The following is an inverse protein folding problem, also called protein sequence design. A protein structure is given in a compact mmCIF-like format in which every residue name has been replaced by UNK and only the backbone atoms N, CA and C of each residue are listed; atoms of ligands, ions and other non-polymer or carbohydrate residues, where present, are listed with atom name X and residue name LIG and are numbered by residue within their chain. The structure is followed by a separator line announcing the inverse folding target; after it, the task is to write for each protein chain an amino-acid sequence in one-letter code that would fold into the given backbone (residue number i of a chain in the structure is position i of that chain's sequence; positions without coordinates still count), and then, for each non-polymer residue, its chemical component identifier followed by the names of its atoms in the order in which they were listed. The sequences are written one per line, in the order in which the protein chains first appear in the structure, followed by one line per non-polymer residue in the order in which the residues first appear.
data_IF_268449909513
#
_entry.id   IF_268449909513
#
_cell.length_a   1.000
_cell.length_b   1.000
_cell.length_c   1.000
_cell.angle_alpha   90.00
_cell.angle_beta   90.00
_cell.angle_gamma   90.00
#
_symmetry.space_group_name_H-M   'P 1'
#
loop_
_entity.id
_entity.type
_entity.pdbx_description
1 polymer ?
#
# COMPACT_ATOMS: atom_id res chain seq x y z
N UNK A 1 26.97 -22.68 11.78
CA UNK A 1 25.95 -22.82 11.12
C UNK A 1 26.40 -21.79 9.66
N UNK A 2 25.96 -20.48 10.34
CA UNK A 2 26.00 -19.05 9.35
C UNK A 2 27.05 -19.43 8.06
N UNK A 3 28.37 -20.01 8.89
CA UNK A 3 29.81 -19.98 7.73
C UNK A 3 29.77 -20.89 6.74
N UNK A 4 29.07 -22.16 7.43
CA UNK A 4 28.93 -23.21 6.58
C UNK A 4 27.67 -23.10 5.30
N UNK A 5 26.89 -22.29 6.09
CA UNK A 5 25.68 -22.07 4.79
C UNK A 5 26.19 -21.30 4.10
N UNK A 6 26.90 -20.02 4.22
CA UNK A 6 27.60 -19.07 3.12
C UNK A 6 28.72 -20.24 2.30
N UNK A 7 29.75 -20.55 2.71
CA UNK A 7 30.59 -21.30 1.88
C UNK A 7 29.59 -22.55 0.52
N UNK A 8 28.15 -22.83 1.10
CA UNK A 8 27.46 -24.08 0.33
C UNK A 8 26.86 -23.21 -0.14
N UNK A 9 26.40 -21.94 0.06
CA UNK A 9 26.10 -20.82 -1.19
C UNK A 9 26.79 -20.91 -2.16
N UNK A 10 27.93 -20.22 -1.95
CA UNK A 10 29.30 -20.08 -2.97
C UNK A 10 29.79 -20.84 -4.01
N UNK A 11 29.70 -21.95 -3.01
CA UNK A 11 30.28 -23.48 -3.86
C UNK A 11 28.91 -24.19 -4.89
N UNK A 12 27.80 -23.68 -4.47
CA UNK A 12 26.99 -24.20 -5.25
C UNK A 12 26.68 -23.54 -6.37
N UNK A 13 26.95 -21.74 -6.67
CA UNK A 13 27.18 -20.80 -7.26
C UNK A 13 28.13 -21.34 -8.08
N UNK A 14 29.32 -21.50 -8.24
CA UNK A 14 30.18 -22.10 -8.56
C UNK A 14 29.79 -23.47 -9.71
N UNK A 15 29.43 -24.12 -8.93
CA UNK A 15 28.82 -26.08 -9.55
C UNK A 15 27.88 -25.61 -10.28
N UNK A 16 26.84 -24.99 -10.29
CA UNK A 16 25.70 -24.42 -11.04
C UNK A 16 25.94 -24.30 -12.39
N UNK A 17 27.24 -22.73 -12.59
CA UNK A 17 27.91 -22.93 -14.00
C UNK A 17 28.65 -23.93 -14.20
N UNK A 18 29.80 -24.72 -13.40
CA UNK A 18 30.24 -25.47 -14.27
C UNK A 18 29.81 -26.97 -14.57
N UNK A 19 28.56 -27.51 -14.20
CA UNK A 19 28.03 -28.67 -14.37
C UNK A 19 26.37 -28.21 -15.11
N UNK A 20 26.08 -26.95 -15.18
CA UNK A 20 24.78 -26.79 -16.10
C UNK A 20 23.68 -27.24 -15.43
N UNK A 21 23.61 -27.05 -14.12
CA UNK A 21 22.63 -27.14 -13.47
C UNK A 21 21.10 -26.81 -13.94
N UNK A 22 19.88 -27.52 -13.46
CA UNK A 22 18.44 -26.92 -13.42
C UNK A 22 18.40 -25.35 -12.87
N UNK A 23 17.64 -24.40 -13.20
CA UNK A 23 17.63 -23.09 -12.59
C UNK A 23 16.78 -23.59 -11.28
N UNK A 24 16.25 -24.67 -10.90
CA UNK A 24 15.40 -24.66 -9.88
C UNK A 24 16.43 -25.44 -8.32
N UNK A 25 17.66 -26.04 -9.21
CA UNK A 25 18.58 -25.99 -7.85
C UNK A 25 19.13 -25.64 -7.12
N UNK A 26 19.42 -24.23 -7.55
CA UNK A 26 20.27 -23.06 -6.27
C UNK A 26 18.81 -22.69 -5.09
N UNK A 27 17.70 -22.69 -5.88
CA UNK A 27 16.61 -22.56 -5.36
C UNK A 27 15.79 -23.83 -4.53
N UNK A 28 16.10 -25.04 -4.50
CA UNK A 28 16.37 -26.07 -4.22
C UNK A 28 17.03 -26.30 -2.65
N UNK A 29 18.51 -26.25 -2.81
CA UNK A 29 19.26 -26.10 -1.50
C UNK A 29 19.22 -24.58 -0.82
N UNK A 30 18.32 -23.59 -1.60
CA UNK A 30 18.36 -22.69 -0.42
C UNK A 30 16.79 -22.51 0.50
N UNK A 31 16.40 -23.46 0.01
CA UNK A 31 15.14 -24.07 0.82
C UNK A 31 15.54 -24.81 1.98
N UNK A 32 16.17 -26.09 1.55
CA UNK A 32 17.00 -27.21 2.30
C UNK A 32 18.05 -26.33 3.73
N UNK A 33 18.24 -25.10 3.53
CA UNK A 33 19.59 -24.65 4.39
C UNK A 33 18.40 -23.83 5.36
N UNK A 34 17.34 -23.00 4.43
CA UNK A 34 15.71 -22.50 5.24
C UNK A 34 15.35 -23.64 6.51
N UNK A 35 15.17 -24.85 6.08
CA UNK A 35 14.54 -25.33 6.60
C UNK A 35 15.18 -26.10 8.07
N UNK A 36 16.66 -26.01 7.32
CA UNK A 36 17.40 -27.06 8.26
C UNK A 36 18.17 -25.94 9.49
N UNK A 37 17.54 -24.40 9.32
CA UNK A 37 18.21 -23.74 10.58
C UNK A 37 17.55 -23.33 11.42
N UNK A 38 16.01 -23.94 11.54
CA UNK A 38 14.75 -23.43 12.07
C UNK A 38 15.70 -24.79 13.71
N UNK A 39 16.02 -26.42 13.17
CA UNK A 39 16.24 -26.89 14.16
C UNK A 39 17.20 -26.37 14.65
N UNK A 40 18.54 -26.01 13.54
CA UNK A 40 19.77 -25.41 14.52
C UNK A 40 19.45 -24.50 15.26
N UNK A 41 18.74 -23.28 15.12
CA UNK A 41 18.76 -22.71 16.32
C UNK A 41 17.82 -23.06 17.38
N UNK A 42 17.04 -23.67 17.51
CA UNK A 42 16.50 -24.94 18.49
C UNK A 42 17.55 -25.70 18.93
N UNK A 43 18.37 -26.54 18.46
CA UNK A 43 19.39 -27.21 19.14
C UNK A 43 20.46 -26.25 19.98
N UNK A 44 21.13 -25.17 19.07
CA UNK A 44 21.52 -23.98 19.72
C UNK A 44 21.31 -23.18 20.95
N UNK A 45 19.77 -23.12 20.89
CA UNK A 45 19.38 -22.76 22.67
C UNK A 45 19.19 -23.78 23.21
N UNK A 46 18.74 -25.42 23.03
CA UNK A 46 18.74 -26.46 23.83
C UNK A 46 19.84 -26.47 24.67
N UNK A 47 20.94 -26.38 24.09
CA UNK A 47 22.57 -27.18 24.70
C UNK A 47 23.76 -26.05 24.76
N UNK A 48 24.27 -26.08 25.57
CA UNK A 48 25.22 -24.97 26.01
C UNK A 48 26.75 -26.20 26.41
N UNK A 49 27.43 -25.31 25.66
CA UNK A 49 29.10 -25.82 25.19
C UNK A 49 29.70 -25.80 26.48
N UNK A 50 30.34 -27.09 27.52
CA UNK A 50 30.58 -26.49 28.63
C UNK A 50 32.20 -27.38 28.47
N UNK A 51 33.24 -27.03 29.08
CA UNK A 51 34.37 -27.93 29.88
C UNK A 51 34.46 -29.24 29.90
N UNK A 52 33.07 -29.57 30.41
CA UNK A 52 33.03 -31.40 30.16
C UNK A 52 32.22 -31.95 29.00
N UNK A 53 31.59 -31.40 27.94
CA UNK A 53 30.95 -31.15 27.25
C UNK A 53 29.52 -30.66 26.62
N UNK A 54 29.03 -31.05 25.82
CA UNK A 54 27.72 -30.41 25.62
C UNK A 54 26.78 -31.34 26.60
N UNK A 55 25.86 -29.98 27.26
CA UNK A 55 24.81 -29.98 28.23
C UNK A 55 23.91 -29.86 28.41
N UNK A 56 22.86 -29.74 28.53
CA UNK A 56 21.40 -29.08 28.66
C UNK A 56 21.45 -27.92 29.10
N UNK A 57 20.89 -26.79 29.15
CA UNK A 57 20.47 -25.74 29.55
C UNK A 57 20.47 -25.65 31.17
N UNK A 58 19.30 -26.37 31.15
CA UNK A 58 18.62 -26.69 33.00
C UNK A 58 19.39 -27.56 33.77
N UNK A 59 20.67 -27.97 33.19
CA UNK A 59 21.66 -28.85 34.13
C UNK A 59 22.65 -27.95 34.21
N UNK A 60 23.49 -27.37 33.84
CA UNK A 60 24.39 -26.56 33.89
C UNK A 60 24.75 -25.26 35.08
N UNK A 61 25.02 -25.45 36.42
CA UNK A 61 25.23 -24.50 37.07
C UNK A 61 25.31 -23.52 37.11
N UNK A 62 25.08 -22.26 37.60
CA UNK A 62 25.53 -20.64 37.26
C UNK A 62 27.05 -20.52 37.20
N UNK A 63 27.81 -21.35 38.65
CA UNK A 63 28.66 -20.84 38.82
C UNK A 63 29.76 -21.01 37.54
N UNK A 64 29.14 -22.29 36.77
CA UNK A 64 30.74 -22.99 35.53
C UNK A 64 29.94 -22.93 34.37
N UNK A 65 29.33 -21.58 33.87
CA UNK A 65 28.74 -21.42 32.73
C UNK A 65 29.74 -20.05 32.22
N UNK A 66 30.14 -20.11 31.22
CA UNK A 66 30.79 -18.76 30.61
C UNK A 66 30.35 -17.96 30.14
N UNK A 67 28.90 -18.11 29.68
CA UNK A 67 28.10 -16.99 29.09
C UNK A 67 27.90 -16.01 29.11
N UNK A 68 27.67 -15.74 30.69
CA UNK A 68 27.32 -14.11 31.15
C UNK A 68 28.81 -12.78 30.86
N UNK A 69 29.76 -13.88 30.42
CA UNK A 69 31.09 -12.31 30.05
C UNK A 69 31.08 -12.09 28.52
N UNK A 70 30.52 -13.73 27.70
CA UNK A 70 31.08 -13.77 26.17
C UNK A 70 29.91 -13.34 24.89
N UNK A 71 28.55 -13.81 25.90
CA UNK A 71 27.67 -14.01 25.18
C UNK A 71 27.26 -12.40 24.32
N UNK A 72 27.24 -11.44 25.80
CA UNK A 72 26.40 -9.80 25.04
C UNK A 72 27.95 -9.65 23.92
N UNK A 73 29.23 -9.52 23.82
CA UNK A 73 30.02 -9.51 22.96
C UNK A 73 29.92 -10.02 20.99
N UNK A 74 29.05 -11.34 21.79
CA UNK A 74 29.13 -12.35 20.86
C UNK A 74 27.77 -11.45 19.65
N UNK A 75 26.83 -11.47 20.24
CA UNK A 75 25.46 -10.88 20.14
C UNK A 75 25.98 -9.25 19.59
N UNK A 76 27.11 -8.33 20.11
CA UNK A 76 26.99 -7.13 19.33
C UNK A 76 27.46 -7.20 18.01
N UNK A 77 28.42 -8.58 17.80
CA UNK A 77 29.84 -8.86 17.37
C UNK A 77 29.22 -9.34 15.31
N UNK A 78 27.48 -10.12 16.09
CA UNK A 78 26.68 -10.97 15.40
C UNK A 78 25.86 -9.65 14.79
N UNK A 79 25.06 -8.93 15.55
CA UNK A 79 24.34 -7.84 14.98
C UNK A 79 25.10 -6.64 13.76
N UNK A 80 26.26 -6.50 14.41
CA UNK A 80 27.46 -5.45 13.53
C UNK A 80 27.45 -6.42 12.34
N UNK A 81 27.64 -7.18 12.75
CA UNK A 81 28.22 -8.25 11.16
C UNK A 81 26.76 -8.50 9.96
N UNK A 82 25.76 -8.60 10.80
CA UNK A 82 24.56 -8.95 10.33
C UNK A 82 24.13 -7.54 9.81
N UNK A 83 24.62 -6.40 10.43
CA UNK A 83 24.32 -4.84 9.66
C UNK A 83 25.45 -4.72 8.73
N UNK A 84 26.56 -4.78 8.75
CA UNK A 84 27.36 -5.01 7.36
C UNK A 84 26.72 -5.78 6.74
N UNK A 85 26.33 -7.05 6.63
CA UNK A 85 26.47 -7.84 5.24
C UNK A 85 25.35 -7.05 4.88
N UNK A 86 24.21 -6.68 5.81
CA UNK A 86 23.15 -6.07 4.65
C UNK A 86 23.06 -4.69 4.41
N UNK A 87 23.96 -3.81 4.34
CA UNK A 87 24.35 -2.37 3.85
C UNK A 87 25.74 -3.04 3.02
N UNK A 88 25.76 -3.70 2.99
CA UNK A 88 27.03 -4.25 1.54
C UNK A 88 25.95 -4.55 0.84
N UNK A 89 24.75 -5.55 0.48
CA UNK A 89 24.07 -6.20 -0.23
C UNK A 89 23.36 -5.21 -0.51
N UNK A 90 22.61 -4.28 0.07
CA UNK A 90 21.94 -3.47 -0.56
C UNK A 90 23.02 -2.25 -1.25
N UNK A 91 24.18 -1.76 -1.07
CA UNK A 91 25.18 -1.17 -1.82
C UNK A 91 25.60 -1.77 -3.04
N UNK A 92 25.93 -3.01 -3.43
CA UNK A 92 26.14 -3.68 -4.40
C UNK A 92 25.11 -3.84 -5.28
N UNK A 93 23.50 -4.31 -4.92
CA UNK A 93 22.35 -4.36 -5.59
C UNK A 93 21.90 -3.30 -6.40
N UNK A 94 22.43 -2.05 -5.76
CA UNK A 94 22.02 -0.47 -6.24
C UNK A 94 23.35 -0.12 -6.96
N UNK A 95 24.75 -0.97 -7.09
CA UNK A 95 25.61 -0.75 -8.25
C UNK A 95 25.61 -1.76 -9.35
N UNK A 96 25.16 -3.29 -9.27
CA UNK A 96 25.38 -3.67 -10.53
C UNK A 96 24.24 -3.27 -11.00
N UNK A 97 22.90 -3.17 -11.30
CA UNK A 97 22.12 -2.23 -11.81
C UNK A 97 22.74 -1.11 -13.10
N UNK A 98 23.39 -0.16 -12.57
CA UNK A 98 23.83 0.70 -12.90
C UNK A 98 25.24 0.22 -14.06
N UNK A 99 25.83 -0.93 -13.47
CA UNK A 99 26.82 -1.41 -14.22
C UNK A 99 26.53 -2.36 -15.39
N UNK A 100 25.89 -3.04 -15.40
CA UNK A 100 25.32 -4.11 -16.37
C UNK A 100 24.39 -2.68 -17.50
N UNK A 101 23.69 -2.21 -17.66
CA UNK A 101 23.35 -0.87 -18.46
C UNK A 101 24.55 -0.25 -19.34
N UNK A 102 25.67 -0.27 -18.37
CA UNK A 102 26.91 0.52 -19.31
C UNK A 102 27.53 -0.30 -19.99
N UNK A 103 27.72 -1.91 -19.68
CA UNK A 103 28.55 -2.42 -20.24
C UNK A 103 27.71 -3.24 -21.43
N UNK A 104 26.49 -3.27 -21.49
CA UNK A 104 25.47 -4.02 -22.20
C UNK A 104 25.26 -3.10 -23.25
N UNK A 105 25.76 -1.87 -23.47
CA UNK A 105 26.22 -0.48 -24.13
C UNK A 105 26.94 -0.38 -24.81
N UNK A 106 28.28 -1.06 -24.28
CA UNK A 106 29.71 -1.06 -24.93
C UNK A 106 30.31 -2.08 -25.85
N UNK A 107 29.80 -3.00 -25.09
CA UNK A 107 29.79 -4.83 -25.84
C UNK A 107 28.95 -4.98 -27.30
N UNK A 108 27.93 -4.15 -27.39
CA UNK A 108 27.08 -4.87 -28.57
C UNK A 108 27.71 -4.72 -30.26
N UNK A 109 28.63 -5.87 -30.28
CA UNK A 109 28.94 -6.11 -31.69
C UNK A 109 27.79 -5.62 -32.82
N UNK A 110 27.91 -5.24 -33.68
CA UNK A 110 27.16 -4.60 -34.47
C UNK A 110 27.10 -5.71 -35.46
N UNK A 111 25.92 -6.11 -35.11
CA UNK A 111 25.24 -7.18 -35.88
C UNK A 111 23.88 -6.57 -36.81
N UNK A 112 23.90 -6.15 -37.69
CA UNK A 112 22.47 -5.91 -38.27
C UNK A 112 21.44 -7.16 -38.16
N UNK A 113 20.93 -7.45 -37.43
CA UNK A 113 19.88 -8.09 -37.31
C UNK A 113 18.45 -7.23 -36.97
N UNK A 114 17.61 -7.79 -37.57
CA UNK A 114 16.51 -6.60 -37.62
C UNK A 114 16.05 -6.57 -36.00
N UNK A 115 16.21 -5.61 -34.77
CA UNK A 115 15.40 -5.35 -33.82
C UNK A 115 14.20 -5.54 -34.28
N UNK A 116 13.54 -6.84 -33.60
CA UNK A 116 11.91 -6.45 -33.60
C UNK A 116 11.95 -6.43 -32.52
N UNK A 117 11.51 -4.88 -32.53
CA UNK A 117 11.00 -3.86 -30.97
C UNK A 117 9.60 -4.75 -31.18
N UNK A 118 9.85 -5.73 -30.26
CA UNK A 118 8.01 -6.15 -29.21
C UNK A 118 7.38 -4.43 -28.83
N UNK A 119 7.23 -4.01 -30.09
CA UNK A 119 5.96 -2.62 -29.51
C UNK A 119 5.02 -3.50 -29.22
N UNK A 120 4.49 -3.80 -27.92
CA UNK A 120 3.75 -3.90 -27.77
C UNK A 120 2.46 -3.17 -28.71
N UNK A 121 1.62 -3.38 -29.54
CA UNK A 121 0.66 -2.12 -30.40
C UNK A 121 0.41 -0.87 -29.27
N UNK A 122 0.76 -0.15 -29.61
CA UNK A 122 0.45 0.71 -28.61
C UNK A 122 -0.64 1.01 -29.07
N UNK A 123 -2.24 0.70 -28.16
CA UNK A 123 -3.53 0.50 -28.90
C UNK A 123 -3.80 1.61 -28.75
N UNK A 124 -4.32 2.22 -29.42
CA UNK A 124 -4.42 3.92 -29.88
C UNK A 124 -5.71 3.79 -29.25
N UNK A 125 -5.92 4.59 -27.97
CA UNK A 125 -7.21 4.99 -27.18
C UNK A 125 -8.51 4.98 -28.31
N UNK A 126 -7.94 6.12 -28.96
CA UNK A 126 -9.05 7.03 -30.20
C UNK A 126 -10.24 5.56 -30.70
N UNK A 127 -9.80 3.90 -30.92
CA UNK A 127 -10.30 3.19 -31.82
C UNK A 127 -10.74 2.69 -30.69
N UNK A 128 -10.83 2.37 -29.62
CA UNK A 128 -11.59 1.92 -28.46
C UNK A 128 -13.18 3.05 -28.18
N UNK A 129 -14.49 2.17 -28.26
CA UNK A 129 -15.77 3.12 -27.84
C UNK A 129 -15.61 3.28 -26.35
N UNK A 130 -14.43 4.14 -25.81
CA UNK A 130 -14.37 4.75 -24.53
C UNK A 130 -15.32 6.38 -24.30
N UNK A 131 -16.00 5.97 -23.67
CA UNK A 131 -16.87 7.19 -22.80
C UNK A 131 -16.20 8.19 -22.27
N UNK A 132 -16.15 9.59 -23.33
CA UNK A 132 -15.64 11.05 -22.92
C UNK A 132 -15.07 11.54 -21.51
N UNK A 133 -16.60 11.13 -20.88
CA UNK A 133 -16.88 11.51 -19.12
C UNK A 133 -16.27 10.63 -18.31
N UNK A 134 -15.62 8.99 -19.07
CA UNK A 134 -15.10 8.17 -18.10
C UNK A 134 -13.88 8.50 -17.34
N UNK A 135 -14.18 8.08 -15.58
CA UNK A 135 -12.85 8.99 -14.87
C UNK A 135 -12.24 8.01 -13.86
N UNK A 136 -11.21 7.95 -13.88
CA UNK A 136 -10.02 7.19 -12.95
C UNK A 136 -9.40 7.89 -11.60
N UNK A 137 -10.12 7.82 -10.60
CA UNK A 137 -9.48 8.92 -9.81
C UNK A 137 -8.56 7.72 -9.15
N UNK A 138 -7.16 7.97 -9.37
CA UNK A 138 -5.80 7.36 -8.67
C UNK A 138 -5.62 7.65 -7.45
N UNK A 139 -5.33 6.09 -6.30
CA UNK A 139 -5.13 6.96 -4.88
C UNK A 139 -4.04 8.28 -5.03
N UNK A 140 -4.17 8.72 -3.81
CA UNK A 140 -3.56 9.74 -3.94
C UNK A 140 -1.91 9.68 -2.72
N UNK A 141 -1.26 10.71 -3.06
CA UNK A 141 -0.39 10.28 -2.78
C UNK A 141 0.16 11.01 -0.77
N UNK A 142 0.18 10.39 0.12
CA UNK A 142 -0.08 11.04 1.52
C UNK A 142 1.97 11.95 1.70
N UNK A 143 1.48 12.95 1.69
CA UNK A 143 2.91 14.06 1.31
C UNK A 143 2.62 14.61 3.52
N UNK A 144 1.77 14.03 3.62
CA UNK A 144 2.32 14.06 5.55
C UNK A 144 3.46 13.65 6.01
N UNK A 145 4.38 14.14 7.08
CA UNK A 145 4.94 13.87 7.67
C UNK A 145 5.00 12.92 8.50
N UNK A 146 4.03 12.69 9.11
CA UNK A 146 3.55 11.11 9.32
C UNK A 146 3.07 10.30 8.80
N UNK A 147 3.89 9.29 8.32
CA UNK A 147 2.93 7.83 7.59
C UNK A 147 1.59 7.43 8.21
N UNK A 148 1.04 7.53 9.17
CA UNK A 148 0.21 6.87 9.45
C UNK A 148 -0.96 7.49 9.31
N UNK A 149 -1.18 9.17 8.55
CA UNK A 149 -1.83 9.90 8.03
C UNK A 149 -2.34 9.29 6.58
N UNK A 150 -2.26 8.10 6.17
CA UNK A 150 -2.24 7.53 4.92
C UNK A 150 -3.74 7.42 5.25
N UNK A 151 -4.41 6.97 5.96
CA UNK A 151 -5.81 6.42 6.37
C UNK A 151 -6.85 7.82 6.00
N UNK A 152 -5.99 9.27 6.50
CA UNK A 152 -6.57 10.45 6.12
C UNK A 152 -6.73 11.17 4.75
N UNK A 153 -5.73 11.00 3.69
CA UNK A 153 -5.38 10.80 2.40
C UNK A 153 -6.85 9.58 1.90
N UNK A 154 -6.66 8.59 2.03
CA UNK A 154 -7.13 7.78 1.21
C UNK A 154 -8.78 7.98 1.82
N UNK A 155 -9.08 8.49 2.85
CA UNK A 155 -10.54 8.63 3.57
C UNK A 155 -11.06 10.20 2.02
N UNK A 156 -9.91 10.85 1.83
CA UNK A 156 -10.33 11.81 0.70
C UNK A 156 -10.67 11.44 -0.38
N UNK A 157 -10.02 10.58 -0.53
CA UNK A 157 -9.73 9.87 -1.79
C UNK A 157 -11.38 9.50 -1.88
N UNK A 158 -11.42 8.39 -0.97
CA UNK A 158 -12.60 7.89 -0.76
C UNK A 158 -14.42 8.53 -1.39
N UNK A 159 -14.39 9.80 -0.51
CA UNK A 159 -15.12 10.96 -0.75
C UNK A 159 -15.16 11.26 -1.80
N UNK A 160 -14.16 11.91 -2.73
CA UNK A 160 -13.93 12.25 -3.78
C UNK A 160 -14.73 11.20 -4.92
N UNK A 161 -13.83 9.98 -4.63
CA UNK A 161 -14.25 9.09 -5.49
C UNK A 161 -16.37 9.23 -5.28
N UNK A 162 -16.76 8.98 -4.24
CA UNK A 162 -17.88 9.17 -4.08
C UNK A 162 -18.66 9.90 -4.71
N UNK A 163 -18.66 10.91 -4.28
CA UNK A 163 -18.57 12.49 -4.99
C UNK A 163 -19.30 12.55 -6.63
N UNK A 164 -18.13 12.32 -7.18
CA UNK A 164 -17.80 12.08 -8.30
C UNK A 164 -18.96 10.98 -8.98
N UNK A 165 -19.15 9.86 -8.23
CA UNK A 165 -19.99 8.61 -8.72
C UNK A 165 -21.57 8.93 -8.48
N UNK A 166 -21.66 9.94 -7.91
CA UNK A 166 -23.07 10.78 -7.82
C UNK A 166 -23.79 11.60 -8.90
N UNK A 167 -22.47 12.07 -9.93
CA UNK A 167 -23.10 12.71 -11.08
C UNK A 167 -23.44 11.71 -12.22
N UNK A 168 -24.52 11.90 -12.63
CA UNK A 168 -25.09 10.99 -13.58
C UNK A 168 -23.93 11.11 -15.35
N UNK A 169 -23.46 12.36 -15.36
CA UNK A 169 -22.71 12.71 -16.41
C UNK A 169 -21.52 11.50 -16.25
N UNK A 170 -20.87 11.28 -15.65
CA UNK A 170 -19.26 10.63 -15.15
C UNK A 170 -19.97 8.92 -14.93
N UNK A 171 -18.64 8.29 -15.63
CA UNK A 171 -18.68 7.05 -15.83
C UNK A 171 -17.18 6.63 -14.67
N UNK A 172 -17.42 6.81 -13.24
CA UNK A 172 -16.33 6.68 -12.24
C UNK A 172 -15.75 5.15 -12.42
N UNK A 173 -14.91 4.99 -12.65
CA UNK A 173 -14.16 3.71 -11.90
C UNK A 173 -14.10 3.27 -10.41
N UNK A 174 -14.09 1.94 -10.45
CA UNK A 174 -14.25 1.53 -8.64
C UNK A 174 -13.07 1.96 -8.30
N UNK A 175 -13.05 2.35 -6.81
CA UNK A 175 -11.84 1.87 -5.81
C UNK A 175 -11.03 0.98 -5.92
N UNK A 176 -11.68 -0.19 -5.93
CA UNK A 176 -11.15 -1.34 -6.37
C UNK A 176 -10.02 -1.92 -7.19
N UNK A 177 -10.33 -1.12 -8.49
CA UNK A 177 -9.81 -1.23 -9.59
C UNK A 177 -8.60 -0.58 -9.92
N UNK A 178 -8.64 1.04 -8.96
CA UNK A 178 -7.54 2.22 -9.30
C UNK A 178 -6.80 1.81 -7.91
N UNK A 179 -7.24 0.83 -6.76
CA UNK A 179 -6.14 1.22 -5.80
C UNK A 179 -4.82 -0.12 -6.35
N UNK A 180 -5.20 -0.87 -7.33
CA UNK A 180 -3.68 -1.38 -8.08
C UNK A 180 -2.70 -0.58 -8.42
N UNK A 181 -2.78 0.74 -8.77
CA UNK A 181 -2.19 1.54 -9.32
C UNK A 181 -1.17 2.59 -8.21
N UNK A 182 -1.71 2.19 -7.15
CA UNK A 182 -1.12 2.64 -5.85
C UNK A 182 0.67 2.60 -6.00
N UNK A 183 1.61 3.09 -5.93
CA UNK A 183 3.05 2.97 -6.11
C UNK A 183 3.80 2.75 -7.52
N UNK A 184 3.05 2.65 -8.41
CA UNK A 184 2.79 1.77 -9.64
C UNK A 184 4.07 2.82 -10.71
N UNK A 185 4.48 2.15 -11.06
CA UNK A 185 5.49 2.56 -12.51
C UNK A 185 5.17 3.08 -13.48
N UNK A 186 3.79 2.63 -13.62
CA UNK A 186 3.68 2.55 -15.17
C UNK A 186 3.02 4.14 -15.43
N UNK A 187 2.71 4.40 -16.74
CA UNK A 187 2.72 5.43 -17.60
C UNK A 187 1.25 5.57 -17.16
N UNK A 188 0.75 7.20 -17.40
CA UNK A 188 -0.63 7.36 -17.54
C UNK A 188 -1.71 6.60 -18.46
N UNK A 189 -0.94 6.99 -19.27
CA UNK A 189 -1.44 6.31 -20.86
C UNK A 189 -1.81 4.60 -20.59
N UNK A 190 -0.68 3.86 -20.10
CA UNK A 190 -1.26 2.56 -20.07
C UNK A 190 -1.80 2.22 -18.73
N UNK A 191 -2.20 3.11 -18.13
CA UNK A 191 -3.17 2.84 -16.47
C UNK A 191 -4.33 3.43 -17.39
N UNK A 192 -4.80 4.30 -18.15
CA UNK A 192 -6.37 4.82 -18.37
C UNK A 192 -6.38 3.37 -19.60
N UNK A 193 -5.41 3.18 -20.73
CA UNK A 193 -6.07 2.14 -21.40
C UNK A 193 -5.90 0.83 -20.51
N UNK A 194 -5.70 0.23 -19.70
CA UNK A 194 -6.46 -1.15 -18.79
C UNK A 194 -7.62 -0.50 -17.99
N UNK A 195 -7.52 0.56 -17.81
CA UNK A 195 -8.91 1.12 -17.55
C UNK A 195 -9.74 1.37 -18.33
N UNK A 196 -9.96 1.40 -19.15
CA UNK A 196 -10.38 2.16 -20.46
C UNK A 196 -11.67 3.47 -20.04
N UNK A 197 -10.33 4.59 -19.67
CA UNK A 197 -10.66 5.74 -19.22
C UNK A 197 -10.29 6.76 -20.49
N UNK A 198 -11.09 7.81 -20.01
CA UNK A 198 -10.42 9.21 -20.85
C UNK A 198 -9.86 9.78 -20.30
N UNK A 199 -10.02 10.06 -19.06
CA UNK A 199 -9.77 10.59 -18.33
C UNK A 199 -9.24 10.44 -16.60
N UNK A 200 -7.58 11.06 -16.61
CA UNK A 200 -7.35 10.40 -14.89
C UNK A 200 -7.13 11.30 -13.91
N UNK A 201 -7.39 11.43 -13.19
CA UNK A 201 -7.29 12.19 -11.98
C UNK A 201 -6.42 11.72 -11.05
N UNK A 202 -5.48 12.51 -10.73
CA UNK A 202 -3.95 12.17 -9.74
C UNK A 202 -4.20 13.50 -8.72
N UNK A 203 -3.78 13.05 -7.44
CA UNK A 203 -3.41 13.98 -6.20
C UNK A 203 -2.84 13.56 -5.25
N UNK A 204 -2.18 14.96 -4.50
CA UNK A 204 -1.96 14.49 -3.27
C UNK A 204 -2.06 15.14 -2.05
N UNK A 205 -2.41 14.54 -0.53
CA UNK A 205 -2.55 15.20 0.64
C UNK A 205 -1.39 15.29 1.25
N UNK A 206 -1.75 16.43 1.67
CA UNK A 206 -0.92 16.69 2.96
C UNK A 206 -1.61 17.63 4.41
N UNK A 207 -1.66 16.59 5.49
CA UNK A 207 -1.78 17.10 6.86
C UNK A 207 -0.56 17.87 7.47
N UNK A 208 -0.63 18.84 7.94
CA UNK A 208 0.54 19.68 8.60
C UNK A 208 -0.31 20.57 10.02
N UNK A 209 -0.55 19.93 11.37
CA UNK A 209 -1.16 20.23 12.64
C UNK A 209 -2.55 20.58 11.92
N UNK A 210 -3.08 22.10 12.03
CA UNK A 210 -4.31 22.44 12.08
C UNK A 210 -4.61 23.27 10.45
N UNK A 211 -3.65 22.43 9.43
CA UNK A 211 -3.67 23.40 8.05
C UNK A 211 -4.13 21.16 7.29
N UNK A 212 -4.50 21.83 5.91
CA UNK A 212 -4.67 20.57 5.28
C UNK A 212 -4.33 21.53 3.36
N UNK A 213 -3.55 20.56 3.12
CA UNK A 213 -3.26 20.91 1.77
C UNK A 213 -2.93 19.84 0.86
N UNK A 214 -4.50 20.45 -0.46
CA UNK A 214 -4.62 18.71 -1.03
C UNK A 214 -4.26 19.59 -2.53
N UNK A 215 -3.72 18.92 -3.73
CA UNK A 215 -3.01 19.35 -4.54
C UNK A 215 -4.22 18.43 -5.63
N UNK A 216 -4.62 18.49 -6.79
CA UNK A 216 -5.55 17.89 -7.61
C UNK A 216 -5.34 17.98 -9.07
N UNK A 217 -5.16 17.14 -9.98
CA UNK A 217 -5.47 17.23 -11.46
C UNK A 217 -6.19 16.67 -12.74
N UNK A 218 -6.58 17.52 -13.14
CA UNK A 218 -7.62 16.19 -13.94
C UNK A 218 -6.85 16.50 -15.39
N UNK A 219 -6.58 15.18 -16.11
CA UNK A 219 -5.51 14.90 -17.01
C UNK A 219 -6.38 13.96 -18.03
N UNK A 220 -6.01 14.32 -19.59
CA UNK A 220 -6.77 13.90 -20.65
C UNK A 220 -5.96 12.87 -20.82
N UNK A 221 -6.10 11.32 -20.81
CA UNK A 221 -4.83 10.24 -20.65
C UNK A 221 -4.71 9.93 -22.12
N UNK A 222 -5.03 10.50 -22.94
CA UNK A 222 -5.09 10.72 -24.32
C UNK A 222 -4.17 11.09 -25.16
N UNK A 223 -4.06 12.79 -24.51
CA UNK A 223 -2.81 13.82 -24.50
C UNK A 223 -2.20 13.95 -23.78
N UNK A 224 -1.95 13.59 -23.04
CA UNK A 224 -1.52 13.70 -21.62
C UNK A 224 -1.13 15.24 -21.54
N UNK A 225 -2.54 16.12 -21.45
CA UNK A 225 -2.54 17.34 -21.20
C UNK A 225 -3.14 17.26 -19.82
N UNK A 226 -3.36 18.53 -19.18
CA UNK A 226 -3.66 18.93 -18.00
C UNK A 226 -5.38 19.67 -18.54
N UNK A 227 -6.12 19.21 -17.92
CA UNK A 227 -7.38 20.02 -18.57
C UNK A 227 -8.12 20.41 -17.11
N UNK A 228 -7.25 20.27 -16.31
CA UNK A 228 -7.70 20.84 -14.58
C UNK A 228 -6.50 20.68 -13.57
N UNK A 229 -6.27 21.82 -13.29
CA UNK A 229 -5.00 21.79 -11.53
C UNK A 229 -5.23 22.35 -10.96
N UNK A 230 -5.41 22.06 -9.52
CA UNK A 230 -5.47 23.23 -8.32
C UNK A 230 -5.10 22.88 -7.08
N UNK A 231 -4.29 23.76 -6.42
CA UNK A 231 -3.90 23.36 -4.96
C UNK A 231 -5.33 24.18 -3.82
N UNK A 232 -5.69 23.55 -3.39
CA UNK A 232 -6.07 24.05 -1.52
C UNK A 232 -5.03 23.76 -0.46
N UNK A 233 -4.98 24.99 0.04
CA UNK A 233 -4.58 25.35 1.04
C UNK A 233 -4.75 25.73 2.44
N UNK A 234 -5.92 24.92 3.29
CA UNK A 234 -6.66 25.91 4.48
C UNK A 234 -7.18 25.07 5.74
N UNK A 235 -7.29 25.72 6.47
CA UNK A 235 -7.60 25.21 7.79
C UNK A 235 -8.41 23.78 8.07
N UNK A 236 -7.85 23.24 9.24
CA UNK A 236 -8.37 21.27 8.61
C UNK A 236 -9.47 21.77 9.56
N UNK A 237 -10.60 22.06 9.06
CA UNK A 237 -12.13 22.10 9.45
C UNK A 237 -12.90 21.36 8.90
N UNK A 238 -14.09 20.34 9.42
CA UNK A 238 -15.24 19.60 8.15
C UNK A 238 -14.91 20.60 7.10
N UNK A 239 -16.08 21.90 7.19
CA UNK A 239 -16.69 22.79 6.32
C UNK A 239 -15.42 22.92 5.23
N UNK A 240 -14.02 23.35 5.31
CA UNK A 240 -13.19 23.00 4.35
C UNK A 240 -13.10 22.05 3.39
N UNK A 241 -12.79 21.13 4.29
CA UNK A 241 -12.94 19.60 3.36
C UNK A 241 -13.98 19.32 2.57
N UNK A 242 -14.98 19.60 3.07
CA UNK A 242 -16.41 19.22 2.37
C UNK A 242 -16.31 19.80 1.07
N UNK A 243 -16.12 21.70 1.37
CA UNK A 243 -15.95 22.57 0.49
C UNK A 243 -14.91 22.47 -0.78
N UNK A 244 -13.61 21.65 -0.36
CA UNK A 244 -12.65 21.78 -1.40
C UNK A 244 -13.09 20.14 -2.17
N UNK A 245 -13.79 19.36 -1.76
CA UNK A 245 -14.10 18.01 -2.25
C UNK A 245 -15.43 18.61 -3.51
N UNK A 246 -16.29 19.70 -2.66
CA UNK A 246 -17.38 20.00 -3.51
C UNK A 246 -16.98 21.24 -4.63
N UNK A 247 -15.77 21.94 -4.45
CA UNK A 247 -15.15 22.64 -5.43
C UNK A 247 -14.57 21.98 -6.81
N UNK A 248 -13.55 20.59 -6.09
CA UNK A 248 -13.18 20.08 -6.93
C UNK A 248 -14.22 19.17 -7.84
N UNK A 249 -15.39 18.35 -7.41
CA UNK A 249 -16.52 17.62 -8.33
C UNK A 249 -16.99 18.84 -9.36
N UNK A 250 -17.32 20.02 -8.65
CA UNK A 250 -17.92 21.12 -9.62
C UNK A 250 -16.81 21.82 -10.60
N UNK A 251 -15.23 21.82 -10.05
CA UNK A 251 -14.64 21.92 -11.61
C UNK A 251 -14.04 21.15 -12.41
N UNK A 252 -14.34 19.59 -12.09
CA UNK A 252 -14.44 18.96 -13.10
C UNK A 252 -15.19 18.05 -14.02
N UNK A 253 -16.92 18.67 -13.70
CA UNK A 253 -17.65 19.30 -14.49
C UNK A 253 -17.56 20.11 -14.86
N UNK A 254 -17.36 21.37 -15.03
CA UNK A 254 -16.76 23.04 -15.54
C UNK A 254 -15.99 22.20 -16.63
N UNK A 255 -14.53 21.44 -16.18
CA UNK A 255 -13.53 20.81 -17.53
C UNK A 255 -14.26 20.14 -18.89
N UNK A 256 -15.03 19.08 -17.89
CA UNK A 256 -15.91 17.92 -18.69
C UNK A 256 -16.70 18.12 -19.52
N UNK A 257 -17.03 19.58 -19.49
CA UNK A 257 -18.58 20.17 -19.85
C UNK A 257 -19.75 19.49 -19.74
N UNK A 258 -19.97 18.68 -18.51
CA UNK A 258 -20.91 17.98 -17.72
C UNK A 258 -21.99 19.28 -17.16
N UNK A 259 -23.33 19.28 -17.47
CA UNK A 259 -24.26 20.02 -16.74
C UNK A 259 -24.67 19.31 -15.48
N UNK A 260 -24.26 20.23 -14.14
CA UNK A 260 -25.06 19.37 -12.98
C UNK A 260 -26.50 19.96 -12.48
N UNK A 261 -27.36 18.98 -12.01
CA UNK A 261 -28.43 18.86 -12.04
C UNK A 261 -28.81 19.64 -10.49
N UNK A 262 -29.34 20.83 -10.03
CA UNK A 262 -30.07 20.80 -8.51
C UNK A 262 -29.71 19.90 -8.05
N UNK A 263 -30.54 18.71 -7.89
CA UNK A 263 -30.05 17.95 -7.10
C UNK A 263 -28.39 17.43 -6.53
N UNK A 264 -28.11 16.98 -7.64
CA UNK A 264 -26.22 16.83 -7.94
C UNK A 264 -25.56 17.99 -7.24
N UNK A 265 -26.14 19.43 -7.11
CA UNK A 265 -25.44 20.24 -6.53
C UNK A 265 -25.39 20.30 -4.72
N UNK A 266 -26.81 20.10 -4.75
CA UNK A 266 -27.21 19.89 -3.46
C UNK A 266 -25.99 18.29 -2.28
N UNK A 267 -26.04 17.06 -3.40
CA UNK A 267 -25.43 16.46 -2.78
C UNK A 267 -24.37 16.46 -3.07
N UNK A 268 -23.53 17.21 -3.95
CA UNK A 268 -22.08 17.44 -3.47
C UNK A 268 -21.97 18.34 -2.71
N UNK A 269 -22.89 19.82 -2.73
CA UNK A 269 -22.48 20.40 -0.93
C UNK A 269 -22.93 20.13 0.29
N UNK A 270 -23.26 18.45 0.53
CA UNK A 270 -23.82 17.63 1.70
C UNK A 270 -22.48 17.94 2.69
N UNK A 271 -22.10 18.06 3.98
CA UNK A 271 -21.88 18.61 4.75
C UNK A 271 -22.31 16.81 6.31
N UNK A 272 -21.03 15.87 5.56
CA UNK A 272 -22.03 14.56 6.44
C UNK A 272 -21.71 15.50 8.17
N UNK A 273 -20.71 15.65 8.97
CA UNK A 273 -20.69 16.05 9.72
C UNK A 273 -19.93 17.79 10.32
N UNK A 274 -20.07 18.73 11.06
CA UNK A 274 -19.33 19.47 11.53
C UNK A 274 -18.18 19.08 12.49
N UNK A 275 -18.26 18.13 12.90
CA UNK A 275 -16.58 17.26 14.08
C UNK A 275 -15.89 17.00 13.40
N UNK A 276 -14.66 17.33 12.99
CA UNK A 276 -13.50 17.20 12.85
C UNK A 276 -12.60 15.75 13.25
N UNK A 277 -13.05 15.28 14.70
CA UNK A 277 -12.78 14.52 15.88
C UNK A 277 -13.70 13.35 14.90
N UNK A 278 -14.85 13.24 15.19
CA UNK A 278 -15.93 12.55 14.25
C UNK A 278 -15.51 11.99 13.49
N UNK A 279 -15.18 13.12 12.49
CA UNK A 279 -14.78 12.21 10.93
C UNK A 279 -13.40 11.81 10.94
N UNK A 280 -12.42 12.05 11.48
CA UNK A 280 -11.35 11.49 11.55
C UNK A 280 -11.10 10.10 12.25
N UNK A 281 -11.99 9.70 13.11
CA UNK A 281 -12.13 9.00 14.05
C UNK A 281 -12.97 7.92 12.73
N UNK A 282 -13.91 8.08 11.85
CA UNK A 282 -14.79 7.55 10.89
C UNK A 282 -13.50 7.11 9.80
N UNK A 283 -12.68 8.02 9.25
CA UNK A 283 -12.08 7.27 8.44
C UNK A 283 -10.85 6.40 9.24
N UNK A 284 -10.77 6.29 10.37
CA UNK A 284 -9.64 5.50 11.00
C UNK A 284 -10.81 4.38 11.01
N UNK A 285 -11.75 4.31 11.36
CA UNK A 285 -12.87 3.04 11.14
C UNK A 285 -12.65 2.33 9.88
N UNK A 286 -12.93 3.05 9.11
CA UNK A 286 -13.22 2.39 7.72
C UNK A 286 -11.85 2.24 7.21
N UNK A 287 -10.60 2.27 8.17
CA UNK A 287 -9.34 1.81 7.53
C UNK A 287 -9.58 0.55 7.90
N UNK A 288 -9.66 -0.12 9.53
CA UNK A 288 -9.46 -0.80 10.15
C UNK A 288 -10.90 -1.59 9.43
N UNK A 289 -11.62 -1.79 9.34
CA UNK A 289 -12.66 -2.38 8.43
C UNK A 289 -12.27 -3.35 7.00
N UNK A 290 -11.55 -2.43 6.39
CA UNK A 290 -10.74 -2.96 5.11
C UNK A 290 -9.52 -3.98 5.45
N UNK A 291 -9.43 -3.95 6.38
CA UNK A 291 -8.24 -5.38 6.64
C UNK A 291 -8.65 -6.69 6.76
N UNK A 292 -10.31 -6.40 6.50
CA UNK A 292 -11.00 -7.49 6.32
C UNK A 292 -10.74 -8.80 7.17
N UNK A 293 -10.30 -8.48 8.81
CA UNK A 293 -10.02 -8.96 9.76
C UNK A 293 -10.89 -9.28 10.92
N UNK A 294 -11.31 -9.86 11.97
CA UNK A 294 -12.39 -10.56 12.92
C UNK A 294 -11.39 -8.56 13.95
N UNK A 295 -10.15 -9.22 14.03
CA UNK A 295 -9.66 -7.62 14.87
C UNK A 295 -9.98 -6.46 14.39
N UNK A 296 -9.31 -6.68 12.69
CA UNK A 296 -9.86 -4.91 12.35
C UNK A 296 -11.53 -4.76 12.24
N UNK A 297 -12.52 -5.57 11.68
CA UNK A 297 -14.02 -4.98 12.57
C UNK A 297 -14.28 -4.26 13.35
N UNK A 298 -13.76 -5.47 15.10
CA UNK A 298 -13.92 -5.14 15.92
C UNK A 298 -13.30 -3.69 16.39
N UNK A 299 -11.88 -3.38 16.14
CA UNK A 299 -11.36 -2.24 16.34
C UNK A 299 -11.69 -0.87 15.62
N UNK A 300 -12.68 -0.89 14.34
CA UNK A 300 -13.52 -0.46 13.66
C UNK A 300 -15.16 -0.08 14.10
N UNK A 301 -16.31 -1.08 14.91
CA UNK A 301 -16.83 -0.96 15.57
C UNK A 301 -16.50 -0.24 17.18
N UNK A 302 -15.73 -0.10 17.50
CA UNK A 302 -15.35 0.63 18.54
C UNK A 302 -14.94 1.98 18.35
N UNK A 303 -14.34 2.24 17.23
CA UNK A 303 -13.88 3.80 16.73
C UNK A 303 -15.51 4.24 15.60
N UNK A 304 -16.16 3.54 15.48
CA UNK A 304 -17.69 4.40 14.95
C UNK A 304 -18.74 4.59 15.65
N UNK A 305 -18.42 4.17 17.29
CA UNK A 305 -19.14 3.72 18.55
C UNK A 305 -18.65 5.28 18.91
N UNK A 306 -17.30 5.88 18.98
CA UNK A 306 -16.41 6.81 19.56
C UNK A 306 -16.91 7.83 18.68
N UNK A 307 -17.14 7.69 17.27
CA UNK A 307 -17.29 8.63 16.06
C UNK A 307 -19.03 9.21 16.21
N UNK A 308 -19.59 8.58 17.06
CA UNK A 308 -21.17 8.72 16.83
C UNK A 308 -21.08 9.19 18.54
N UNK A 309 -20.78 8.96 19.53
CA UNK A 309 -20.32 9.51 20.52
C UNK A 309 -19.68 11.31 20.38
N UNK A 310 -18.95 11.43 19.45
CA UNK A 310 -19.11 12.84 19.22
C UNK A 310 -19.73 13.88 18.02
N UNK A 311 -20.39 12.74 17.55
CA UNK A 311 -21.99 13.39 16.50
C UNK A 311 -22.56 12.51 16.39
N UNK A 312 -23.66 12.49 17.19
CA UNK A 312 -24.72 11.39 17.59
C UNK A 312 -24.95 11.37 15.70
N UNK A 313 -25.85 12.99 14.86
CA UNK A 313 -25.67 12.56 13.78
C UNK A 313 -25.32 12.21 12.58
N UNK A 314 -24.04 11.38 12.50
CA UNK A 314 -23.33 11.25 11.62
C UNK A 314 -23.91 10.28 11.02
N UNK A 315 -24.71 10.48 9.78
CA UNK A 315 -25.48 8.93 8.90
C UNK A 315 -24.16 8.40 8.62
N UNK A 316 -23.04 8.72 7.91
CA UNK A 316 -22.09 7.89 7.31
C UNK A 316 -21.90 6.92 8.53
N UNK A 317 -21.33 7.46 9.87
CA UNK A 317 -20.88 6.67 10.71
C UNK A 317 -21.82 5.96 11.06
N UNK A 318 -23.15 5.79 11.03
CA UNK A 318 -24.38 4.57 11.62
C UNK A 318 -24.09 3.66 10.61
N UNK A 319 -24.09 3.94 8.93
CA UNK A 319 -24.15 3.24 7.88
C UNK A 319 -22.48 1.84 7.80
N UNK A 320 -21.33 2.70 8.07
CA UNK A 320 -20.07 2.20 8.89
C UNK A 320 -19.94 1.36 10.14
N UNK A 321 -20.93 1.73 11.09
CA UNK A 321 -21.41 0.79 12.04
C UNK A 321 -21.89 -0.28 12.06
N UNK A 322 -23.39 -0.43 11.28
CA UNK A 322 -23.75 -1.64 10.60
C UNK A 322 -23.57 -2.39 9.90
N UNK A 323 -22.73 -1.94 8.47
CA UNK A 323 -21.89 -2.31 8.27
C UNK A 323 -20.81 -3.51 8.79
N UNK A 324 -20.55 -3.06 9.75
CA UNK A 324 -19.28 -3.52 9.97
C UNK A 324 -19.73 -4.57 11.42
N UNK A 325 -20.83 -4.30 11.92
CA UNK A 325 -21.68 -5.58 12.21
C UNK A 325 -21.94 -6.58 11.64
N UNK A 326 -22.73 -6.08 10.42
CA UNK A 326 -23.26 -7.13 9.35
C UNK A 326 -21.86 -7.85 8.78
N UNK A 327 -20.81 -7.60 8.34
CA UNK A 327 -19.76 -8.17 7.91
C UNK A 327 -19.10 -9.71 9.21
N UNK A 328 -18.58 -8.55 10.09
CA UNK A 328 -18.33 -9.79 11.22
C UNK A 328 -19.79 -10.82 11.72
N UNK A 329 -21.05 -10.30 11.51
CA UNK A 329 -21.55 -12.00 11.88
C UNK A 329 -21.56 -13.23 10.50
N UNK A 330 -21.97 -12.14 9.18
CA UNK A 330 -21.29 -13.26 8.25
C UNK A 330 -20.48 -14.19 7.81
N UNK A 331 -19.01 -13.04 8.10
CA UNK A 331 -18.01 -13.78 7.71
C UNK A 331 -17.40 -14.33 8.85
N UNK A 332 -17.44 -14.00 9.93
CA UNK A 332 -16.74 -15.32 10.86
C UNK A 332 -17.84 -15.76 11.77
N UNK A 333 -19.23 -16.39 11.50
CA UNK A 333 -20.06 -17.07 12.36
C UNK A 333 -20.33 -16.93 13.62
N UNK A 334 -20.64 -15.31 13.60
CA UNK A 334 -20.78 -14.29 14.50
C UNK A 334 -21.75 -14.67 15.12
N UNK A 335 -21.78 -14.08 16.84
CA UNK A 335 -22.99 -13.74 17.53
C UNK A 335 -23.66 -13.34 16.73
N UNK A 336 -25.15 -13.99 17.26
CA UNK A 336 -26.34 -13.01 16.79
C UNK A 336 -27.25 -11.45 17.07
N UNK A 337 -26.01 -10.97 18.16
CA UNK A 337 -26.08 -9.70 18.69
C UNK A 337 -25.47 -9.00 17.50
N UNK A 338 -24.15 -9.42 17.07
CA UNK A 338 -24.22 -8.38 16.00
C UNK A 338 -24.76 -8.24 14.63
N UNK A 339 -25.75 -9.14 14.65
CA UNK A 339 -26.71 -8.94 13.57
C UNK A 339 -27.78 -7.96 14.35
N UNK A 340 -28.00 -8.21 15.66
CA UNK A 340 -29.36 -7.37 16.25
C UNK A 340 -29.08 -6.19 16.15
N UNK A 341 -27.44 -5.67 16.75
CA UNK A 341 -26.79 -4.31 16.71
C UNK A 341 -26.75 -3.71 15.21
N UNK A 342 -26.59 -4.74 13.97
CA UNK A 342 -26.68 -4.19 12.72
C UNK A 342 -27.93 -3.52 12.50
N UNK A 343 -29.23 -4.13 12.90
CA UNK A 343 -30.40 -3.79 12.65
C UNK A 343 -30.67 -2.31 13.67
N UNK A 344 -30.13 -2.30 14.80
CA UNK A 344 -30.22 -1.04 15.46
C UNK A 344 -29.38 0.38 15.06
N UNK A 345 -28.13 0.09 14.51
CA UNK A 345 -27.82 0.96 13.98
C UNK A 345 -28.05 1.57 12.87
#
# INVERSE_FOLDING_TARGET
YAVSTWILLQLTDVLTQILALPEWAPKLILLMLLVGFVPALILAWAFEMTPQGIMLEKDVKRAESITPKTGRKLDYVIIVSLGLSLGYFIWESRFEQKTAEIELAKNAPAVEEPVVEIVEPEVDLRTLDIDENSIAVLPFANRSADAEDIYFTDGIHDDLLTQLSRIDAFSVISRTSVMEYRDTTKNLRQIAQELSVANVMEGSVQRAGDRVRINVQLIDAYTDEHLWAEIYDRELTTNNLFDIQSEIAKAIAGALKATLTDSELADVADVPTENVAAYDLFLQARRFAQTETIRGYATAIDMFKESLALDPDFKQAWIGLARAHMTNYWIYGGDPLNRDLAHEA
#
